data_IF_420242370882
#
_entry.id   IF_420242370882
#
_cell.length_a   1.000
_cell.length_b   1.000
_cell.length_c   1.000
_cell.angle_alpha   90.00
_cell.angle_beta   90.00
_cell.angle_gamma   90.00
#
_symmetry.space_group_name_H-M   'P 1'
#
loop_
_entity.id
_entity.type
_entity.pdbx_description
1 polymer ?
#
# COMPACT_ATOMS: atom_id res chain seq x y z
N UNK A 1 20.29 -15.89 5.64
CA UNK A 1 19.77 -17.19 5.78
C UNK A 1 20.03 -17.80 6.99
N UNK A 2 18.30 -17.01 7.71
CA UNK A 2 17.57 -18.09 8.70
C UNK A 2 18.31 -17.60 10.11
N UNK A 3 18.83 -16.73 10.56
CA UNK A 3 19.83 -16.57 12.21
C UNK A 3 18.39 -16.31 12.89
N UNK A 4 16.95 -16.51 13.01
CA UNK A 4 15.95 -15.69 14.01
C UNK A 4 15.19 -16.94 14.47
N UNK A 5 16.48 -17.66 15.09
CA UNK A 5 16.04 -19.32 15.77
C UNK A 5 15.54 -18.60 17.55
N UNK A 6 14.32 -18.22 17.92
CA UNK A 6 13.96 -17.81 19.41
C UNK A 6 13.90 -19.43 19.98
N UNK A 7 14.32 -19.00 21.24
CA UNK A 7 13.75 -19.90 22.29
C UNK A 7 13.06 -19.71 23.48
N UNK A 8 11.65 -20.59 23.07
CA UNK A 8 10.44 -20.09 23.71
C UNK A 8 10.15 -21.55 24.87
N UNK A 9 10.64 -20.83 26.37
CA UNK A 9 10.23 -22.47 27.29
C UNK A 9 10.97 -23.46 27.42
N UNK A 10 12.40 -23.74 26.93
CA UNK A 10 13.01 -24.81 26.70
C UNK A 10 13.30 -25.03 25.95
N UNK A 11 12.11 -25.28 24.46
CA UNK A 11 12.02 -25.45 23.37
C UNK A 11 13.03 -24.70 22.35
N UNK A 12 14.30 -25.75 22.11
CA UNK A 12 15.39 -24.90 21.42
C UNK A 12 15.13 -25.52 19.83
N UNK A 13 14.01 -24.55 19.19
CA UNK A 13 13.88 -24.07 17.70
C UNK A 13 12.43 -23.62 17.06
N UNK A 14 12.22 -22.51 17.59
CA UNK A 14 11.30 -21.80 16.42
C UNK A 14 11.78 -20.59 15.74
N UNK A 15 11.67 -20.80 14.43
CA UNK A 15 11.99 -20.33 13.07
C UNK A 15 10.82 -18.92 12.85
N UNK A 16 11.54 -17.36 13.57
CA UNK A 16 10.63 -16.22 13.40
C UNK A 16 10.29 -16.13 12.04
N UNK A 17 9.10 -16.10 11.49
CA UNK A 17 8.36 -15.88 9.64
C UNK A 17 7.61 -14.92 10.00
N UNK A 18 7.53 -14.21 10.85
CA UNK A 18 6.26 -12.71 11.02
C UNK A 18 7.32 -11.52 10.96
N UNK A 19 7.95 -11.31 11.00
CA UNK A 19 8.72 -10.07 11.09
C UNK A 19 8.84 -10.07 9.24
N UNK A 20 8.52 -9.19 8.80
CA UNK A 20 8.96 -8.32 7.31
C UNK A 20 10.12 -7.46 7.66
N UNK A 21 11.19 -7.61 8.46
CA UNK A 21 12.64 -6.87 7.94
C UNK A 21 13.16 -8.02 7.20
N UNK A 22 14.36 -7.11 6.32
CA UNK A 22 15.36 -7.86 5.76
C UNK A 22 16.55 -8.07 6.89
N UNK A 23 17.12 -9.46 6.29
CA UNK A 23 17.80 -10.07 6.93
C UNK A 23 19.46 -9.71 6.65
N UNK A 24 19.21 -8.76 6.31
CA UNK A 24 21.13 -8.27 5.51
C UNK A 24 20.60 -6.53 6.31
N UNK A 25 22.41 -6.15 6.69
CA UNK A 25 22.65 -5.33 7.57
C UNK A 25 22.33 -3.77 6.48
N UNK A 26 22.11 -2.89 7.06
CA UNK A 26 22.88 -1.76 6.42
C UNK A 26 23.41 -1.34 5.90
N UNK A 27 23.46 -1.15 4.18
CA UNK A 27 24.44 -0.77 3.79
C UNK A 27 25.59 -0.10 4.15
N UNK A 28 27.00 -0.40 4.18
CA UNK A 28 28.45 0.15 5.24
C UNK A 28 28.00 1.85 4.78
N UNK A 29 27.97 2.39 3.62
CA UNK A 29 27.94 3.51 2.76
C UNK A 29 27.09 4.77 3.30
N UNK A 30 25.59 3.91 4.20
CA UNK A 30 24.59 4.60 5.13
C UNK A 30 24.86 4.49 6.30
N UNK A 31 25.21 3.45 6.72
CA UNK A 31 25.76 3.51 8.41
C UNK A 31 27.14 4.02 8.85
N UNK A 32 27.96 4.41 7.45
CA UNK A 32 28.93 5.62 7.47
C UNK A 32 28.83 6.94 7.54
N UNK A 33 27.38 7.24 6.52
CA UNK A 33 26.84 8.81 6.89
C UNK A 33 25.73 9.11 8.08
N UNK A 34 25.60 7.74 8.30
CA UNK A 34 24.82 7.92 9.87
C UNK A 34 25.60 8.26 11.11
N UNK A 35 26.67 7.54 11.15
CA UNK A 35 28.22 7.89 12.09
C UNK A 35 28.55 9.72 11.90
N UNK A 36 28.86 9.89 10.70
CA UNK A 36 29.49 11.09 10.17
C UNK A 36 28.58 12.64 10.89
N UNK A 37 27.20 11.83 10.54
CA UNK A 37 26.04 13.03 10.99
C UNK A 37 26.14 13.62 12.29
N UNK A 38 26.60 12.65 13.09
CA UNK A 38 26.67 12.60 14.76
C UNK A 38 27.63 13.19 14.68
N UNK A 39 28.69 13.03 14.78
CA UNK A 39 30.48 13.44 14.54
C UNK A 39 30.81 14.43 14.37
N UNK A 40 29.89 14.93 13.00
CA UNK A 40 29.69 16.19 12.58
C UNK A 40 28.77 17.15 13.41
N UNK A 41 28.01 16.88 14.55
CA UNK A 41 27.36 17.03 15.31
C UNK A 41 25.72 17.45 14.92
N UNK A 42 25.06 16.95 13.70
CA UNK A 42 23.84 17.46 13.29
C UNK A 42 22.58 16.43 14.25
N UNK A 43 22.74 17.06 14.97
CA UNK A 43 21.83 16.47 16.20
C UNK A 43 20.68 17.44 16.34
N UNK A 44 20.70 18.91 15.90
CA UNK A 44 19.13 19.45 16.31
C UNK A 44 18.34 19.65 15.26
N UNK A 45 16.92 20.22 15.17
CA UNK A 45 16.04 19.96 14.95
C UNK A 45 16.17 20.46 13.46
N UNK A 46 15.79 19.54 12.40
CA UNK A 46 15.05 19.65 10.80
C UNK A 46 14.44 20.41 10.58
N UNK A 47 14.15 21.29 9.67
CA UNK A 47 12.69 21.14 9.17
C UNK A 47 12.00 20.52 9.19
N UNK A 48 10.46 20.67 9.79
CA UNK A 48 9.13 20.27 9.83
C UNK A 48 9.28 19.12 8.20
N UNK A 49 9.54 19.96 7.34
CA UNK A 49 9.47 19.00 6.02
C UNK A 49 10.29 17.92 5.72
N UNK A 50 11.35 17.78 6.47
CA UNK A 50 12.79 17.21 6.51
C UNK A 50 13.77 18.10 5.46
N UNK A 51 15.20 17.91 5.62
CA UNK A 51 15.90 18.39 4.93
C UNK A 51 15.70 18.53 3.54
N UNK A 52 16.09 19.87 2.77
CA UNK A 52 16.35 20.07 1.50
C UNK A 52 17.15 19.30 0.38
N UNK A 53 18.06 18.87 0.97
CA UNK A 53 18.85 17.63 0.48
C UNK A 53 18.06 16.36 0.27
N UNK A 54 17.55 15.87 1.28
CA UNK A 54 16.77 14.67 0.94
C UNK A 54 15.61 14.69 -0.02
N UNK A 55 14.60 15.74 0.38
CA UNK A 55 13.49 16.09 -0.44
C UNK A 55 13.79 16.05 -1.60
N UNK A 56 15.04 16.98 -2.28
CA UNK A 56 15.64 17.16 -3.64
C UNK A 56 16.06 15.57 -4.33
N UNK A 57 16.59 14.41 -3.19
CA UNK A 57 17.44 13.48 -3.52
C UNK A 57 15.89 12.69 -4.13
N UNK A 58 15.13 12.92 -3.10
CA UNK A 58 13.51 11.60 -3.24
C UNK A 58 12.92 12.05 -4.69
N UNK A 59 12.79 13.60 -5.04
CA UNK A 59 12.70 14.37 -6.12
C UNK A 59 13.30 13.41 -7.58
N UNK A 60 14.32 13.58 -7.32
CA UNK A 60 14.75 12.50 -8.42
C UNK A 60 14.78 11.77 -8.43
N UNK A 61 14.93 10.37 -7.00
CA UNK A 61 14.63 9.34 -7.47
C UNK A 61 13.36 8.78 -8.43
N UNK A 62 12.15 10.01 -7.86
CA UNK A 62 10.78 9.79 -8.58
C UNK A 62 10.87 10.00 -10.18
N UNK A 63 11.54 10.86 -10.77
CA UNK A 63 11.69 10.98 -11.64
C UNK A 63 12.40 10.00 -12.46
N UNK A 64 13.48 9.64 -12.04
CA UNK A 64 14.58 8.22 -12.79
C UNK A 64 13.83 7.13 -13.08
N UNK A 65 12.92 6.82 -11.65
CA UNK A 65 13.32 5.06 -11.25
C UNK A 65 11.48 5.24 -11.71
N UNK A 66 10.64 6.38 -11.43
CA UNK A 66 9.21 6.60 -11.46
C UNK A 66 8.27 7.19 -12.68
N UNK A 67 9.59 7.76 -13.33
CA UNK A 67 8.68 8.99 -14.46
C UNK A 67 8.25 9.65 -13.89
N UNK A 68 7.81 9.91 -12.91
CA UNK A 68 6.98 11.32 -12.13
C UNK A 68 7.92 11.97 -11.74
N UNK A 69 7.80 13.41 -11.79
CA UNK A 69 8.59 14.47 -11.26
C UNK A 69 7.05 15.33 -10.25
N UNK A 70 8.23 16.08 -9.27
CA UNK A 70 8.01 16.66 -8.14
C UNK A 70 8.88 17.56 -7.60
N UNK A 71 8.46 18.98 -6.73
CA UNK A 71 9.15 19.61 -6.56
C UNK A 71 9.32 19.29 -4.87
N UNK A 72 10.71 20.10 -4.51
CA UNK A 72 10.89 19.76 -3.07
C UNK A 72 9.41 19.81 -2.00
N UNK A 73 8.51 20.71 -2.18
CA UNK A 73 7.44 21.70 -1.29
C UNK A 73 6.64 20.49 -2.13
N UNK A 74 6.86 19.47 -2.59
CA UNK A 74 5.60 18.26 -2.28
C UNK A 74 6.12 17.36 -1.88
N UNK A 75 6.67 17.12 -1.26
CA UNK A 75 7.83 15.88 -0.13
C UNK A 75 7.82 16.11 1.32
N UNK A 76 7.12 15.22 1.71
CA UNK A 76 7.35 15.63 3.47
C UNK A 76 8.01 14.26 4.31
N UNK A 77 8.93 14.23 4.59
CA UNK A 77 9.35 13.35 5.16
C UNK A 77 9.10 13.04 6.66
N UNK A 78 8.87 11.70 6.62
CA UNK A 78 8.28 10.81 8.43
C UNK A 78 9.08 9.63 9.07
N UNK A 79 8.67 9.48 10.08
CA UNK A 79 9.44 8.77 11.09
C UNK A 79 9.09 7.41 10.70
N UNK A 80 9.27 6.76 8.72
CA UNK A 80 8.62 5.83 8.25
C UNK A 80 7.39 6.12 7.57
N UNK A 81 7.34 5.18 6.78
CA UNK A 81 6.18 5.08 5.97
C UNK A 81 4.84 5.26 6.46
N UNK A 82 4.63 4.33 7.58
CA UNK A 82 3.78 3.77 8.72
C UNK A 82 2.76 5.45 9.04
N UNK A 83 3.63 6.35 9.28
CA UNK A 83 3.42 7.51 9.57
C UNK A 83 2.61 8.75 8.40
N UNK A 84 3.38 8.37 7.43
CA UNK A 84 2.95 8.91 6.34
C UNK A 84 1.80 8.85 6.07
N UNK A 85 1.40 7.44 5.33
CA UNK A 85 -0.23 6.83 5.49
C UNK A 85 -1.31 7.67 6.45
N UNK A 86 -0.55 7.30 8.30
CA UNK A 86 -1.73 7.71 8.89
C UNK A 86 -2.06 9.40 8.55
N UNK A 87 -0.85 10.26 8.71
CA UNK A 87 -0.69 11.59 7.87
C UNK A 87 -1.87 12.12 6.70
N UNK A 88 -1.73 11.48 5.69
CA UNK A 88 -2.30 11.50 4.64
C UNK A 88 -3.85 11.50 5.07
N UNK A 89 -4.39 10.23 5.96
CA UNK A 89 -5.36 9.27 5.73
C UNK A 89 -6.16 10.61 6.57
N UNK A 90 -5.80 11.54 7.54
CA UNK A 90 -6.26 12.34 8.44
C UNK A 90 -6.53 13.61 8.11
N UNK A 91 -5.49 13.65 6.82
CA UNK A 91 -5.52 14.81 6.08
C UNK A 91 -6.72 15.09 4.74
N UNK A 92 -6.87 14.00 4.42
CA UNK A 92 -7.35 13.74 3.56
C UNK A 92 -9.48 13.54 3.84
N UNK A 93 -9.25 12.60 5.10
CA UNK A 93 -10.44 11.86 5.17
C UNK A 93 -11.24 13.16 6.26
N UNK A 94 -13.03 12.82 6.45
CA UNK A 94 -13.79 13.89 7.50
C UNK A 94 -14.29 12.44 7.74
N UNK A 95 -14.58 12.76 9.32
CA UNK A 95 -16.09 12.12 10.36
C UNK A 95 -17.01 11.73 9.36
N UNK A 96 -16.81 10.31 9.78
CA UNK A 96 -17.98 9.18 8.58
C UNK A 96 -17.65 9.25 7.14
N UNK A 97 -16.83 9.73 6.96
CA UNK A 97 -15.89 9.55 5.58
C UNK A 97 -16.09 7.70 5.05
N UNK A 98 -16.31 6.72 4.01
CA UNK A 98 -15.54 5.70 3.59
C UNK A 98 -14.74 5.45 3.23
N UNK A 99 -13.38 4.87 4.21
CA UNK A 99 -12.26 4.60 3.43
C UNK A 99 -12.67 2.81 2.38
N UNK A 100 -12.19 2.88 1.49
CA UNK A 100 -12.38 1.54 1.14
C UNK A 100 -10.89 1.13 0.79
N UNK A 101 -10.58 -0.34 0.92
CA UNK A 101 -9.31 -0.84 1.22
C UNK A 101 -9.80 -2.46 0.89
N UNK A 102 -8.67 -2.75 -0.12
CA UNK A 102 -8.82 -4.17 -0.47
C UNK A 102 -8.04 -5.01 0.32
N UNK A 103 -8.93 -6.19 0.92
CA UNK A 103 -7.93 -7.39 1.61
C UNK A 103 -7.84 -8.29 0.92
N UNK A 104 -6.63 -9.37 1.52
CA UNK A 104 -6.31 -8.97 2.74
C UNK A 104 -5.46 -7.58 2.71
N UNK A 105 -5.03 -7.29 3.81
CA UNK A 105 -4.73 -5.84 3.84
C UNK A 105 -3.14 -5.79 5.13
N UNK A 106 -2.70 -4.80 4.49
CA UNK A 106 -1.74 -4.46 6.34
C UNK A 106 -2.51 -4.04 7.66
N UNK A 107 -2.41 -4.85 8.16
CA UNK A 107 -3.27 -4.67 9.66
C UNK A 107 -3.26 -3.17 10.39
N UNK A 108 -2.44 -2.41 10.16
CA UNK A 108 -2.38 -0.84 10.39
C UNK A 108 -3.07 -0.62 9.87
N UNK A 109 -4.25 -0.64 8.52
CA UNK A 109 -4.63 0.49 7.27
C UNK A 109 -6.08 0.87 8.31
N UNK A 110 -6.60 -0.50 8.89
CA UNK A 110 -7.85 -0.30 9.74
C UNK A 110 -7.92 0.33 10.81
N UNK A 111 -6.99 0.18 11.70
CA UNK A 111 -6.71 1.49 13.06
C UNK A 111 -6.66 2.83 12.45
N UNK A 112 -6.16 3.00 11.10
CA UNK A 112 -5.56 4.06 10.99
C UNK A 112 -7.12 4.76 10.16
N UNK A 113 -7.85 4.47 9.46
CA UNK A 113 -9.17 4.56 8.99
C UNK A 113 -9.52 5.10 9.75
N UNK A 114 -10.10 4.70 11.81
CA UNK A 114 -10.71 5.05 12.78
C UNK A 114 -10.35 5.43 12.95
N UNK A 115 -8.75 5.78 13.45
CA UNK A 115 -8.50 7.03 14.20
C UNK A 115 -8.42 8.59 13.41
N UNK A 116 -8.83 8.19 11.40
CA UNK A 116 -9.78 9.20 11.32
C UNK A 116 -10.98 9.33 11.51
N UNK A 117 -11.77 8.66 12.40
CA UNK A 117 -13.25 8.99 12.11
C UNK A 117 -13.87 8.47 10.91
N UNK A 118 -13.69 7.71 10.06
CA UNK A 118 -13.83 6.80 8.79
C UNK A 118 -14.03 5.93 9.33
N UNK A 119 -15.27 5.43 8.61
CA UNK A 119 -15.79 4.26 8.05
C UNK A 119 -14.94 3.22 6.98
N UNK A 120 -14.26 1.88 7.46
CA UNK A 120 -13.56 0.89 6.58
C UNK A 120 -14.72 -0.21 5.85
N UNK A 121 -14.24 0.57 4.69
CA UNK A 121 -14.98 -0.52 4.36
C UNK A 121 -14.00 -1.55 3.45
N UNK A 122 -14.50 -2.54 3.61
CA UNK A 122 -13.18 -4.01 3.18
C UNK A 122 -13.41 -4.67 1.76
N UNK A 123 -13.16 -4.09 0.77
CA UNK A 123 -13.04 -4.94 -0.29
C UNK A 123 -12.56 -6.67 -0.01
N UNK A 124 -13.29 -7.57 0.29
CA UNK A 124 -12.59 -8.68 0.18
C UNK A 124 -12.24 -9.33 -0.67
N UNK A 125 -10.71 -9.44 -1.48
CA UNK A 125 -10.75 -10.02 -2.70
C UNK A 125 -10.48 -11.75 -2.30
N UNK A 126 -9.96 -12.37 -1.55
CA UNK A 126 -10.21 -13.61 -1.33
C UNK A 126 -11.75 -14.19 -1.78
N UNK A 127 -12.86 -13.50 -1.46
CA UNK A 127 -14.17 -13.68 -1.19
C UNK A 127 -14.76 -13.39 -2.71
N UNK A 128 -14.33 -11.96 -2.62
CA UNK A 128 -15.56 -11.13 -3.69
C UNK A 128 -14.38 -11.08 -5.47
N UNK A 129 -13.40 -11.14 -5.42
CA UNK A 129 -12.30 -10.50 -6.42
C UNK A 129 -11.91 -12.45 -7.06
N UNK A 130 -11.84 -12.98 -7.99
CA UNK A 130 -11.30 -14.30 -8.29
C UNK A 130 -10.04 -13.83 -8.62
N UNK A 131 -10.43 -12.65 -9.79
CA UNK A 131 -9.07 -12.30 -10.55
C UNK A 131 -9.94 -11.08 -11.22
N UNK A 132 -8.50 -10.09 -11.51
CA UNK A 132 -9.28 -9.01 -12.31
C UNK A 132 -7.61 -9.08 -14.14
N UNK A 133 -8.31 -8.66 -14.97
CA UNK A 133 -7.89 -8.81 -16.05
C UNK A 133 -7.54 -7.26 -16.98
N UNK A 134 -6.85 -7.14 -17.56
CA UNK A 134 -6.81 -6.04 -18.47
C UNK A 134 -8.10 -6.48 -19.66
N UNK A 135 -8.70 -5.83 -19.77
CA UNK A 135 -10.16 -6.27 -20.85
C UNK A 135 -9.43 -6.64 -22.28
N UNK A 136 -8.54 -5.87 -22.64
CA UNK A 136 -8.35 -5.75 -24.10
C UNK A 136 -6.99 -7.50 -24.11
N UNK A 137 -6.75 -7.47 -23.07
CA UNK A 137 -5.83 -9.10 -22.74
C UNK A 137 -6.64 -10.04 -22.59
N UNK A 138 -7.77 -10.19 -22.93
CA UNK A 138 -8.76 -11.16 -21.89
C UNK A 138 -9.61 -11.39 -23.38
N UNK A 139 -9.34 -13.31 -23.54
CA UNK A 139 -9.94 -13.64 -24.78
C UNK A 139 -11.26 -13.74 -23.98
N UNK A 140 -12.78 -13.75 -25.45
CA UNK A 140 -13.78 -13.67 -25.24
C UNK A 140 -14.50 -14.72 -24.90
N UNK A 141 -14.21 -15.66 -24.92
CA UNK A 141 -14.63 -17.02 -24.43
C UNK A 141 -14.49 -16.87 -23.09
N UNK A 142 -13.42 -16.45 -22.04
CA UNK A 142 -13.01 -16.75 -20.60
C UNK A 142 -14.58 -16.10 -20.24
N UNK A 143 -15.38 -15.07 -20.30
CA UNK A 143 -16.82 -14.35 -19.66
C UNK A 143 -17.46 -15.26 -19.64
N UNK A 144 -17.46 -15.78 -21.25
CA UNK A 144 -18.96 -17.00 -21.08
C UNK A 144 -18.38 -18.44 -20.40
N UNK A 145 -17.51 -18.96 -20.46
CA UNK A 145 -17.08 -19.94 -19.71
C UNK A 145 -17.54 -19.43 -17.88
N UNK A 146 -16.90 -18.15 -17.81
CA UNK A 146 -16.95 -17.81 -16.13
C UNK A 146 -18.11 -17.86 -15.85
N UNK A 147 -19.21 -17.61 -17.16
CA UNK A 147 -20.71 -17.59 -16.36
C UNK A 147 -21.17 -18.75 -16.68
N UNK A 148 -20.76 -19.52 -17.34
CA UNK A 148 -21.15 -20.83 -17.09
C UNK A 148 -20.86 -21.74 -15.83
N UNK A 149 -19.68 -21.27 -15.28
CA UNK A 149 -19.48 -21.87 -14.09
C UNK A 149 -19.62 -20.83 -12.92
N UNK A 150 -20.69 -20.00 -13.09
CA UNK A 150 -21.34 -19.45 -11.77
C UNK A 150 -20.74 -18.18 -11.44
N UNK A 151 -19.76 -17.80 -12.09
CA UNK A 151 -18.82 -16.45 -11.77
C UNK A 151 -19.91 -15.39 -12.64
N UNK A 152 -20.11 -14.21 -11.62
CA UNK A 152 -20.27 -12.90 -11.90
C UNK A 152 -19.68 -12.26 -12.52
N UNK A 153 -19.07 -11.18 -13.65
CA UNK A 153 -18.12 -10.34 -14.23
C UNK A 153 -18.93 -8.89 -14.18
N UNK A 154 -17.60 -8.06 -14.07
CA UNK A 154 -18.41 -6.88 -14.39
C UNK A 154 -17.23 -5.37 -14.90
N UNK A 155 -17.39 -4.58 -15.63
CA UNK A 155 -16.01 -4.04 -16.08
C UNK A 155 -16.00 -3.03 -15.37
N UNK A 156 -14.57 -2.62 -15.00
CA UNK A 156 -14.10 -1.12 -14.09
C UNK A 156 -13.29 0.06 -14.91
N UNK A 157 -13.71 1.01 -14.91
CA UNK A 157 -12.98 2.05 -15.70
C UNK A 157 -11.86 2.30 -14.67
N UNK A 158 -10.71 2.07 -14.61
CA UNK A 158 -9.43 2.41 -14.35
C UNK A 158 -8.81 3.68 -15.06
N UNK A 159 -9.12 4.67 -14.17
CA UNK A 159 -8.42 6.11 -14.84
C UNK A 159 -7.02 5.76 -14.29
N UNK A 160 -6.14 6.04 -15.19
CA UNK A 160 -4.61 6.28 -14.74
C UNK A 160 -4.09 7.61 -14.38
N UNK A 161 -3.58 8.12 -13.74
CA UNK A 161 -3.04 9.33 -12.94
C UNK A 161 -1.85 9.83 -14.36
N UNK A 162 -0.98 8.96 -15.31
CA UNK A 162 -0.09 8.93 -16.31
C UNK A 162 -1.07 9.10 -17.64
N UNK A 163 -0.82 10.68 -18.00
CA UNK A 163 -1.61 11.14 -19.29
C UNK A 163 -1.10 10.72 -20.41
N UNK A 164 -1.79 10.45 -21.71
CA UNK A 164 -1.70 9.96 -22.96
C UNK A 164 -0.75 11.23 -23.58
N UNK A 165 -1.03 11.18 -24.82
CA UNK A 165 -0.02 12.29 -25.54
C UNK A 165 -0.80 13.46 -25.89
N UNK A 166 -1.66 13.54 -25.53
CA UNK A 166 -2.93 14.22 -25.81
C UNK A 166 -3.83 15.01 -24.47
N UNK A 167 -2.72 14.56 -23.09
CA UNK A 167 -3.53 15.16 -22.03
C UNK A 167 -4.22 14.66 -21.20
N UNK A 168 -5.25 13.70 -21.96
CA UNK A 168 -6.35 13.07 -21.50
C UNK A 168 -6.10 11.81 -20.53
N UNK A 169 -6.81 11.64 -19.29
CA UNK A 169 -6.49 10.49 -18.38
C UNK A 169 -6.66 9.33 -19.41
N UNK A 170 -5.51 8.67 -19.20
CA UNK A 170 -5.58 7.18 -19.91
C UNK A 170 -6.54 5.67 -19.12
N UNK A 171 -7.40 5.74 -19.67
CA UNK A 171 -8.98 4.88 -19.32
C UNK A 171 -8.17 3.69 -19.08
N UNK A 172 -8.04 2.67 -18.61
CA UNK A 172 -8.07 1.35 -18.75
C UNK A 172 -9.36 0.70 -18.40
N UNK A 173 -10.14 -0.04 -18.85
CA UNK A 173 -10.40 -1.03 -18.88
C UNK A 173 -10.23 -2.70 -18.25
N UNK A 174 -10.81 -2.85 -17.00
CA UNK A 174 -10.17 -4.30 -16.40
C UNK A 174 -11.86 -4.67 -16.04
N UNK A 175 -11.58 -6.20 -16.49
CA UNK A 175 -12.55 -6.99 -16.58
C UNK A 175 -12.60 -8.18 -15.02
N UNK A 176 -13.39 -7.32 -14.11
CA UNK A 176 -13.30 -8.33 -12.48
C UNK A 176 -14.39 -9.48 -12.50
N UNK A 177 -13.81 -10.68 -12.08
CA UNK A 177 -14.17 -12.01 -11.93
C UNK A 177 -14.72 -11.94 -10.60
N UNK A 178 -16.23 -11.64 -10.08
CA UNK A 178 -16.77 -11.98 -8.55
C UNK A 178 -17.19 -13.26 -8.55
N UNK A 179 -17.43 -13.95 -7.71
CA UNK A 179 -18.33 -15.04 -7.00
C UNK A 179 -19.27 -14.44 -6.26
N UNK A 180 -20.67 -14.79 -6.99
CA UNK A 180 -22.31 -14.98 -6.83
C UNK A 180 -21.91 -15.48 -5.21
N UNK A 181 -22.16 -14.91 -3.83
CA UNK A 181 -22.17 -15.22 -2.72
C UNK A 181 -23.96 -14.28 -2.23
N UNK A 182 -25.06 -14.64 -1.94
CA UNK A 182 -25.73 -14.10 -1.23
C UNK A 182 -25.52 -13.89 -0.10
N UNK A 183 -26.05 -12.74 0.29
CA UNK A 183 -25.62 -11.89 1.45
C UNK A 183 -26.67 -12.34 2.46
N UNK A 184 -26.00 -13.79 3.74
CA UNK A 184 -26.77 -13.95 4.49
C UNK A 184 -25.58 -13.64 5.78
N UNK A 185 -24.63 -13.83 5.48
CA UNK A 185 -23.44 -13.83 6.87
C UNK A 185 -23.05 -12.22 7.46
N UNK A 186 -24.16 -11.20 7.53
CA UNK A 186 -24.14 -9.76 7.89
C UNK A 186 -24.82 -9.76 9.11
N UNK A 187 -25.65 -10.99 10.10
CA UNK A 187 -26.43 -11.26 10.97
C UNK A 187 -25.69 -11.62 12.25
N UNK A 188 -24.28 -12.12 12.25
CA UNK A 188 -23.48 -12.58 13.74
C UNK A 188 -22.62 -11.41 13.63
N UNK A 189 -22.87 -10.55 14.64
CA UNK A 189 -21.20 -10.05 15.27
C UNK A 189 -22.43 -8.19 16.11
N UNK A 190 -23.30 -8.16 16.42
CA UNK A 190 -23.95 -7.34 17.10
C UNK A 190 -25.11 -7.93 17.95
N UNK A 191 -24.55 -8.50 19.03
CA UNK A 191 -25.18 -8.82 20.47
C UNK A 191 -24.60 -8.88 21.61
#
# INVERSE_FOLDING_TARGET
MWERTLTVNGFSKAFAMTAEEPDFDTPSVIAEAGINVICEGHTRYTPNAGTFELRKAICHKLEEENGISYTPNQILISNGAKQSVLQGLLVVCSSGDEVIIAGPFYVSYFEMARMAYANLLVLDLDETLVCAYKTSSLPVILRSQATEVGLSWFELECVSSNKEYDRKPKVNHVTVFERQYSYELFSIAFS
#
